data_IF_014846140840
#
_entry.id   IF_014846140840
#
_cell.length_a   1.000
_cell.length_b   1.000
_cell.length_c   1.000
_cell.angle_alpha   90.00
_cell.angle_beta   90.00
_cell.angle_gamma   90.00
#
_symmetry.space_group_name_H-M   'P 1'
#
loop_
_entity.id
_entity.type
_entity.pdbx_description
1 polymer ?
#
# COMPACT_ATOMS: atom_id res chain seq x y z
N UNK A 1 20.53 -40.62 10.48
CA UNK A 1 21.10 -39.35 10.61
C UNK A 1 20.05 -38.39 9.93
N UNK A 2 19.44 -37.89 10.70
CA UNK A 2 18.04 -36.88 10.41
C UNK A 2 18.40 -35.48 10.08
N UNK A 3 18.74 -35.01 9.04
CA UNK A 3 18.63 -34.09 8.64
C UNK A 3 18.27 -33.00 9.17
N UNK A 4 18.36 -31.41 10.59
CA UNK A 4 17.43 -30.61 10.76
C UNK A 4 17.22 -30.00 9.61
N UNK A 5 15.36 -29.99 9.19
CA UNK A 5 14.56 -29.13 8.62
C UNK A 5 14.90 -27.79 9.03
N UNK A 6 15.54 -27.07 8.88
CA UNK A 6 15.52 -25.84 8.33
C UNK A 6 14.77 -25.65 8.04
N UNK A 7 13.67 -24.56 8.68
CA UNK A 7 12.44 -24.03 7.98
C UNK A 7 12.98 -23.37 6.86
N UNK A 8 12.69 -23.50 5.84
CA UNK A 8 12.52 -22.59 4.84
C UNK A 8 12.36 -21.24 4.95
N UNK A 9 11.53 -20.70 5.85
CA UNK A 9 11.65 -19.63 6.50
C UNK A 9 12.75 -18.40 7.01
N UNK A 10 13.94 -19.84 7.23
CA UNK A 10 15.34 -19.24 7.37
C UNK A 10 15.76 -18.65 6.29
N UNK A 11 15.22 -19.22 5.41
CA UNK A 11 16.00 -18.66 4.21
C UNK A 11 16.41 -17.04 3.65
N UNK A 12 15.36 -16.58 4.26
CA UNK A 12 15.12 -14.95 4.49
C UNK A 12 14.16 -14.65 5.26
N UNK A 13 15.67 -14.19 5.84
CA UNK A 13 15.81 -13.53 7.04
C UNK A 13 14.94 -11.67 7.15
N UNK A 14 15.33 -11.26 6.18
CA UNK A 14 14.74 -10.19 6.03
C UNK A 14 13.46 -9.92 5.15
N UNK A 15 12.68 -11.13 4.75
CA UNK A 15 11.23 -11.15 4.58
C UNK A 15 10.27 -11.45 5.70
N UNK A 16 11.31 -12.19 7.06
CA UNK A 16 10.12 -11.91 8.40
C UNK A 16 10.03 -10.88 8.56
N UNK A 17 11.50 -9.83 8.49
CA UNK A 17 11.35 -8.56 9.01
C UNK A 17 10.35 -7.71 8.08
N UNK A 18 10.68 -7.75 6.88
CA UNK A 18 9.76 -6.94 5.64
C UNK A 18 7.95 -7.12 6.30
N UNK A 19 7.63 -8.51 6.53
CA UNK A 19 5.90 -8.65 6.62
C UNK A 19 5.49 -8.89 7.84
N UNK A 20 6.34 -8.61 8.76
CA UNK A 20 6.01 -8.50 9.88
C UNK A 20 4.96 -7.53 10.43
N UNK A 21 5.29 -6.28 10.31
CA UNK A 21 4.40 -5.01 10.40
C UNK A 21 3.07 -5.59 9.76
N UNK A 22 2.80 -5.86 9.07
CA UNK A 22 1.54 -6.31 7.84
C UNK A 22 0.69 -7.77 8.79
N UNK A 23 1.88 -8.47 9.30
CA UNK A 23 1.19 -9.71 10.35
C UNK A 23 0.71 -8.94 11.37
N UNK A 24 1.54 -7.90 11.87
CA UNK A 24 1.03 -7.23 13.53
C UNK A 24 -0.02 -6.71 13.23
N UNK A 25 -0.24 -5.76 12.05
CA UNK A 25 -1.57 -5.22 11.83
C UNK A 25 -2.77 -5.99 11.64
N UNK A 26 -2.93 -7.20 11.10
CA UNK A 26 -3.47 -8.30 10.74
C UNK A 26 -4.11 -9.24 12.03
N UNK A 27 -3.39 -8.75 13.12
CA UNK A 27 -3.34 -9.40 14.17
C UNK A 27 -4.15 -8.55 15.05
N UNK A 28 -3.30 -7.54 15.00
CA UNK A 28 -3.98 -6.11 15.69
C UNK A 28 -5.67 -5.93 15.32
N UNK A 29 -6.19 -5.96 13.96
CA UNK A 29 -7.63 -6.27 13.61
C UNK A 29 -8.32 -7.19 14.08
N UNK A 30 -7.51 -8.69 14.30
CA UNK A 30 -8.35 -9.67 14.57
C UNK A 30 -8.54 -9.84 16.05
N UNK A 31 -7.62 -9.17 16.73
CA UNK A 31 -7.70 -9.06 18.37
C UNK A 31 -8.16 -8.15 18.81
N UNK A 32 -8.54 -6.96 18.00
CA UNK A 32 -9.75 -5.53 18.34
C UNK A 32 -11.16 -5.86 17.73
N UNK A 33 -11.49 -7.32 17.18
CA UNK A 33 -12.76 -7.35 17.48
C UNK A 33 -13.91 -7.93 18.13
N UNK A 34 -14.78 -6.67 19.04
CA UNK A 34 -15.37 -7.14 20.11
C UNK A 34 -16.89 -7.82 19.18
N UNK A 35 -17.77 -7.87 20.29
CA UNK A 35 -19.18 -8.33 19.20
C UNK A 35 -19.76 -7.31 18.16
N UNK A 36 -19.14 -6.57 18.39
CA UNK A 36 -18.81 -5.40 16.83
C UNK A 36 -17.88 -4.92 16.32
N UNK A 37 -17.44 -5.06 15.19
CA UNK A 37 -16.21 -4.87 14.78
C UNK A 37 -16.02 -3.22 14.63
N UNK A 38 -15.15 -2.48 15.30
CA UNK A 38 -14.73 -1.04 14.59
C UNK A 38 -14.79 -0.90 13.71
N UNK A 39 -14.66 0.70 13.24
CA UNK A 39 -14.67 0.66 11.69
C UNK A 39 -13.28 1.19 11.63
N UNK A 40 -12.66 0.86 9.90
CA UNK A 40 -11.88 1.40 9.94
C UNK A 40 -11.46 3.31 10.03
N UNK A 41 -10.13 3.29 10.36
CA UNK A 41 -10.08 4.50 10.37
C UNK A 41 -8.90 4.93 9.55
N UNK A 42 -8.44 6.49 9.62
CA UNK A 42 -7.82 6.91 8.77
C UNK A 42 -6.18 6.59 8.80
N UNK A 43 -5.97 6.43 10.16
CA UNK A 43 -4.60 5.65 10.20
C UNK A 43 -4.32 4.19 9.65
N UNK A 44 -5.64 3.74 9.66
CA UNK A 44 -5.27 2.29 9.24
C UNK A 44 -4.78 2.48 7.69
N UNK A 45 -5.71 2.87 7.04
CA UNK A 45 -5.19 3.23 5.19
C UNK A 45 -4.05 3.87 5.46
N UNK A 46 -3.87 4.93 6.05
CA UNK A 46 -2.25 5.70 5.91
C UNK A 46 -1.44 4.11 5.78
N UNK A 47 -1.56 3.17 7.34
CA UNK A 47 -0.43 2.14 7.16
C UNK A 47 -0.25 1.44 5.71
N UNK A 48 -2.08 0.87 4.88
CA UNK A 48 -1.81 0.31 4.14
C UNK A 48 -0.94 0.65 2.95
N UNK A 49 -1.60 2.20 2.67
CA UNK A 49 -1.00 2.67 1.83
C UNK A 49 0.76 2.89 1.88
N UNK A 50 1.32 3.24 3.07
CA UNK A 50 2.67 2.92 2.88
C UNK A 50 3.42 1.90 2.54
N UNK A 51 2.76 0.58 2.77
CA UNK A 51 3.19 -0.41 2.41
C UNK A 51 3.38 -1.02 1.12
N UNK A 52 1.84 -0.35 0.40
CA UNK A 52 1.81 -0.57 -0.86
C UNK A 52 2.84 0.30 -1.69
N UNK A 53 2.69 1.09 -1.37
CA UNK A 53 3.83 2.50 -1.92
C UNK A 53 5.59 2.00 -1.68
N UNK A 54 5.84 1.26 -0.96
CA UNK A 54 7.22 0.42 -0.91
C UNK A 54 7.16 -0.42 -1.82
N UNK A 55 6.11 -1.38 -1.84
CA UNK A 55 6.53 -2.76 -2.69
C UNK A 55 6.01 -2.23 -4.26
N UNK A 56 5.66 -1.18 -4.79
CA UNK A 56 5.50 -0.28 -5.81
C UNK A 56 7.10 0.35 -5.96
N UNK A 57 7.73 0.63 -5.39
CA UNK A 57 9.28 0.89 -5.87
C UNK A 57 9.82 -0.20 -5.65
N UNK A 58 9.45 -0.98 -4.90
CA UNK A 58 10.43 -2.39 -4.72
C UNK A 58 10.24 -2.54 -6.48
N UNK A 59 9.05 -2.99 -6.57
CA UNK A 59 8.87 -3.78 -8.45
C UNK A 59 9.35 -2.47 -9.06
N UNK A 60 9.22 -1.25 -9.30
CA UNK A 60 9.99 -0.31 -10.47
C UNK A 60 11.59 -0.52 -10.27
N UNK A 61 12.46 -0.78 -9.28
CA UNK A 61 13.54 -1.09 -8.91
C UNK A 61 13.97 -2.70 -9.96
N UNK A 62 13.13 -3.58 -9.53
CA UNK A 62 13.41 -5.24 -10.04
C UNK A 62 13.01 -4.79 -11.96
N UNK A 63 12.03 -4.28 -12.01
CA UNK A 63 11.60 -3.74 -13.83
C UNK A 63 12.63 -3.58 -14.51
N UNK A 64 13.50 -2.41 -13.61
CA UNK A 64 14.49 -1.76 -14.27
C UNK A 64 15.74 -2.83 -14.21
N UNK A 65 16.04 -3.57 -13.25
CA UNK A 65 16.69 -4.47 -13.31
C UNK A 65 16.82 -5.96 -14.27
N UNK A 66 15.68 -6.12 -14.21
CA UNK A 66 15.19 -7.24 -15.04
C UNK A 66 15.32 -7.22 -16.67
N UNK A 67 15.43 -5.93 -16.74
CA UNK A 67 15.57 -5.43 -18.71
C UNK A 67 16.98 -4.83 -18.60
N UNK A 68 17.97 -5.52 -19.51
CA UNK A 68 17.33 -5.65 -20.84
C UNK A 68 17.60 -7.80 -20.81
N UNK A 69 18.17 -8.14 -19.47
CA UNK A 69 18.19 -9.91 -20.04
C UNK A 69 16.88 -10.54 -19.82
N UNK A 70 15.70 -10.50 -19.67
CA UNK A 70 14.68 -10.81 -19.65
C UNK A 70 13.07 -9.81 -19.41
N UNK A 71 13.23 -9.52 -21.29
CA UNK A 71 11.83 -8.75 -21.51
C UNK A 71 10.88 -8.87 -21.14
N UNK A 72 10.51 -10.43 -21.39
CA UNK A 72 8.78 -10.90 -21.05
C UNK A 72 9.24 -10.56 -19.67
N UNK A 73 9.74 -11.31 -18.26
CA UNK A 73 9.27 -11.03 -17.07
C UNK A 73 9.37 -9.38 -16.71
N UNK A 74 10.09 -8.78 -17.14
CA UNK A 74 10.34 -7.30 -17.31
C UNK A 74 9.10 -6.29 -17.75
N UNK A 75 8.01 -6.73 -18.94
CA UNK A 75 6.83 -6.19 -18.64
C UNK A 75 5.71 -6.57 -17.82
N UNK A 76 6.10 -8.07 -17.24
CA UNK A 76 5.30 -8.20 -16.02
C UNK A 76 5.32 -7.75 -15.22
N UNK A 77 6.73 -7.38 -14.70
CA UNK A 77 6.90 -6.93 -13.51
C UNK A 77 6.42 -5.22 -13.53
N UNK A 78 6.83 -4.67 -14.88
CA UNK A 78 5.74 -2.87 -15.34
C UNK A 78 4.37 -3.18 -15.09
N UNK A 79 3.40 -4.21 -15.69
CA UNK A 79 2.34 -4.19 -15.35
C UNK A 79 1.79 -4.69 -13.54
N UNK A 80 2.59 -5.59 -13.03
CA UNK A 80 2.28 -5.43 -11.54
C UNK A 80 2.90 -4.22 -10.78
N UNK A 81 3.45 -3.45 -11.29
CA UNK A 81 3.82 -2.13 -10.47
C UNK A 81 2.38 -1.35 -10.89
N UNK A 82 1.96 -0.92 -11.93
CA UNK A 82 0.92 -0.32 -12.33
C UNK A 82 -0.32 -1.00 -11.44
N UNK A 83 -0.21 -1.92 -11.23
CA UNK A 83 -1.81 -2.26 -10.27
C UNK A 83 -1.62 -2.32 -8.81
N UNK A 84 -0.27 -2.31 -8.49
CA UNK A 84 -0.09 -1.97 -7.39
C UNK A 84 -0.28 -0.38 -6.73
N UNK A 85 0.32 0.31 -8.01
CA UNK A 85 -0.39 2.03 -7.64
C UNK A 85 -1.90 2.20 -7.70
N UNK A 86 -2.68 1.53 -8.74
CA UNK A 86 -3.66 1.67 -8.88
C UNK A 86 -4.35 1.48 -7.32
N UNK A 87 -3.51 0.05 -7.02
CA UNK A 87 -4.13 0.01 -5.39
C UNK A 87 -4.18 0.73 -4.94
N UNK A 88 -2.93 1.66 -4.30
CA UNK A 88 -2.54 2.73 -3.26
C UNK A 88 -4.11 3.57 -3.66
N UNK A 89 -4.25 4.32 -5.21
CA UNK A 89 -4.58 5.18 -5.50
C UNK A 89 -6.21 4.86 -4.80
N UNK A 90 -6.59 3.69 -4.78
CA UNK A 90 -7.73 3.41 -4.44
C UNK A 90 -7.97 3.95 -2.74
N UNK A 91 -7.07 3.23 -1.90
CA UNK A 91 -6.91 3.12 -0.54
C UNK A 91 -6.72 4.68 0.00
N UNK A 92 -5.72 5.52 -1.00
CA UNK A 92 -5.87 6.91 -1.12
C UNK A 92 -7.45 7.73 -1.05
N UNK A 93 -8.44 7.22 -1.75
CA UNK A 93 -9.25 7.85 -2.37
C UNK A 93 -10.57 7.49 -0.76
N UNK A 94 -10.62 6.16 -0.47
CA UNK A 94 -10.90 5.54 0.82
C UNK A 94 -10.54 6.75 1.99
N UNK A 95 -9.17 6.90 2.09
CA UNK A 95 -8.80 7.57 3.38
C UNK A 95 -9.54 9.09 3.50
N UNK A 96 -9.81 10.16 2.14
CA UNK A 96 -10.67 10.99 1.82
C UNK A 96 -12.13 10.77 2.10
N UNK A 97 -12.63 9.50 1.85
CA UNK A 97 -13.88 9.84 2.37
C UNK A 97 -14.33 9.31 3.66
N UNK A 98 -13.25 8.53 4.94
CA UNK A 98 -12.86 8.78 6.42
C UNK A 98 -13.16 9.63 6.87
N UNK A 99 -14.33 9.86 8.28
CA UNK A 99 -14.07 11.12 9.20
C UNK A 99 -12.64 11.38 9.74
N UNK A 100 -12.25 12.65 9.84
CA UNK A 100 -10.93 13.23 10.90
C UNK A 100 -11.41 12.76 12.16
N UNK A 101 -10.67 11.65 12.85
CA UNK A 101 -10.65 11.69 14.25
C UNK A 101 -10.04 12.83 14.66
N UNK A 102 -11.03 13.91 15.92
CA UNK A 102 -11.21 14.71 17.20
C UNK A 102 -11.62 15.88 16.25
N UNK A 103 -12.80 16.24 15.15
CA UNK A 103 -13.48 16.90 15.21
C UNK A 103 -14.52 17.58 15.91
N UNK A 104 -14.14 17.29 16.72
CA UNK A 104 -14.86 18.33 17.94
C UNK A 104 -14.96 19.46 17.48
N UNK A 105 -16.07 20.32 17.88
CA UNK A 105 -16.22 21.88 16.74
C UNK A 105 -14.93 22.52 17.83
N UNK A 106 -14.33 22.93 16.88
CA UNK A 106 -13.52 24.13 17.00
C UNK A 106 -13.93 24.74 18.34
N UNK A 107 -13.34 24.14 19.57
CA UNK A 107 -13.17 25.46 20.51
C UNK A 107 -12.52 26.55 19.98
N UNK A 108 -12.43 27.24 19.59
CA UNK A 108 -11.62 28.81 18.91
C UNK A 108 -10.97 29.39 19.90
N UNK A 109 -10.70 29.00 21.10
CA UNK A 109 -9.84 29.30 22.11
C UNK A 109 -8.50 28.74 21.86
N UNK A 110 -7.39 29.48 21.75
CA UNK A 110 -5.91 29.81 21.79
C UNK A 110 -5.64 29.01 23.22
N UNK A 111 -5.22 27.72 23.36
CA UNK A 111 -4.60 26.86 24.83
C UNK A 111 -3.27 27.04 24.85
N UNK A 112 -2.33 27.84 24.59
CA UNK A 112 -0.77 27.39 24.58
C UNK A 112 -0.16 26.57 25.57
N UNK A 113 -0.52 26.18 26.65
CA UNK A 113 -0.33 25.03 27.49
C UNK A 113 -0.93 23.86 27.16
N UNK A 114 -1.96 23.43 25.87
CA UNK A 114 -2.37 22.58 25.68
C UNK A 114 -1.01 22.07 24.29
N UNK A 115 -0.17 21.34 24.10
CA UNK A 115 1.33 21.16 22.87
C UNK A 115 -0.09 20.11 22.55
N UNK A 116 -0.59 20.18 21.01
CA UNK A 116 -0.92 19.13 20.42
C UNK A 116 -0.22 18.00 20.63
N UNK A 117 -0.51 16.84 21.22
CA UNK A 117 0.02 15.73 21.26
C UNK A 117 -0.71 15.46 19.45
N UNK A 118 0.18 15.50 18.66
CA UNK A 118 -0.18 16.22 17.23
C UNK A 118 -0.75 14.74 16.77
N UNK A 119 -1.82 14.60 15.81
CA UNK A 119 -2.28 13.44 15.52
C UNK A 119 -1.38 12.95 14.24
N UNK A 120 -0.73 11.63 14.08
CA UNK A 120 0.59 11.03 13.51
C UNK A 120 0.17 11.75 12.36
N UNK A 121 1.24 13.08 11.67
CA UNK A 121 1.18 13.01 10.17
C UNK A 121 1.03 12.43 9.21
N UNK A 122 -0.18 12.57 8.84
CA UNK A 122 -0.46 11.28 7.85
C UNK A 122 -0.07 11.92 6.32
N UNK A 123 1.09 11.36 6.26
CA UNK A 123 1.80 11.22 5.13
C UNK A 123 1.05 10.57 4.11
N UNK A 124 -0.05 10.06 3.83
CA UNK A 124 -0.60 9.44 2.74
C UNK A 124 -0.30 10.37 1.72
N UNK A 125 -0.70 11.55 1.62
CA UNK A 125 -1.24 12.53 0.33
C UNK A 125 0.45 12.64 -0.44
N UNK A 126 1.60 12.62 0.99
CA UNK A 126 2.24 13.26 0.19
C UNK A 126 3.29 11.71 -0.63
N UNK A 127 3.33 11.04 0.09
CA UNK A 127 3.51 9.62 -0.93
C UNK A 127 2.75 8.96 -1.98
N UNK A 128 1.70 9.39 -2.02
CA UNK A 128 0.96 9.03 -3.26
C UNK A 128 1.12 9.90 -4.21
N UNK A 129 1.68 11.67 -4.21
CA UNK A 129 2.23 12.33 -5.25
C UNK A 129 3.52 11.76 -5.33
N UNK A 130 4.30 11.57 -4.22
CA UNK A 130 5.82 10.64 -5.06
C UNK A 130 5.55 9.77 -5.74
N UNK A 131 4.83 8.58 -5.66
CA UNK A 131 4.23 7.69 -6.47
C UNK A 131 3.79 7.68 -7.38
N UNK A 132 3.08 8.94 -7.79
CA UNK A 132 2.45 9.54 -8.71
C UNK A 132 3.86 9.70 -9.81
N UNK A 133 4.90 10.39 -9.38
CA UNK A 133 5.39 10.97 -10.24
C UNK A 133 6.64 10.26 -10.95
N UNK A 134 6.51 8.40 -10.72
CA UNK A 134 7.20 8.03 -10.80
C UNK A 134 6.36 6.57 -12.19
N UNK A 135 4.69 6.69 -11.83
CA UNK A 135 4.07 6.34 -12.61
C UNK A 135 4.19 7.46 -13.90
N UNK A 136 3.92 8.80 -13.57
CA UNK A 136 3.80 9.63 -14.85
C UNK A 136 5.18 9.51 -15.91
N UNK A 137 6.27 9.16 -15.61
CA UNK A 137 7.34 8.94 -16.51
C UNK A 137 7.29 7.42 -17.37
N UNK A 138 6.82 6.38 -16.13
CA UNK A 138 7.60 5.32 -16.74
C UNK A 138 5.79 4.52 -17.14
N UNK A 139 4.68 5.13 -16.91
CA UNK A 139 3.75 4.40 -17.98
C UNK A 139 2.53 5.13 -19.11
N UNK A 140 2.61 4.24 -19.81
CA UNK A 140 1.68 5.08 -20.83
C UNK A 140 0.27 4.77 -20.40
N UNK A 141 -1.12 5.45 -21.16
CA UNK A 141 -2.06 5.47 -21.13
C UNK A 141 -2.58 4.22 -21.22
N UNK A 142 -1.91 3.42 -22.05
CA UNK A 142 -2.64 2.25 -22.55
C UNK A 142 -1.76 1.06 -21.42
N UNK A 143 -0.84 1.17 -20.89
CA UNK A 143 -0.34 0.28 -19.91
C UNK A 143 -1.69 0.67 -18.45
N UNK A 144 -2.15 1.47 -18.35
CA UNK A 144 -3.07 2.04 -16.97
C UNK A 144 -4.35 0.53 -17.31
N UNK A 145 -5.24 0.88 -19.02
CA UNK A 145 -6.23 0.73 -19.54
C UNK A 145 -6.05 -1.13 -20.00
N UNK A 146 -4.91 -1.67 -19.88
CA UNK A 146 -4.77 -2.98 -20.22
C UNK A 146 -5.25 -4.06 -19.59
N UNK A 147 -6.18 -4.88 -19.51
CA UNK A 147 -7.09 -5.73 -19.06
C UNK A 147 -6.38 -6.90 -18.80
N UNK A 148 -6.97 -7.07 -17.09
CA UNK A 148 -5.72 -8.19 -16.44
C UNK A 148 -5.23 -9.28 -16.80
N UNK A 149 -6.92 -9.52 -17.64
CA UNK A 149 -6.91 -11.40 -18.28
C UNK A 149 -7.52 -10.68 -19.78
N UNK A 150 -6.10 -10.92 -21.01
CA UNK A 150 -6.88 -10.94 -21.93
C UNK A 150 -7.80 -11.67 -22.60
N UNK A 151 -9.07 -11.58 -22.11
CA UNK A 151 -10.42 -11.92 -22.19
C UNK A 151 -11.06 -10.80 -21.83
N UNK A 152 -11.31 -9.94 -23.39
CA UNK A 152 -13.00 -8.66 -23.47
C UNK A 152 -13.48 -9.47 -22.88
N UNK A 153 -14.91 -9.06 -21.96
CA UNK A 153 -15.84 -9.42 -21.52
C UNK A 153 -16.45 -8.41 -22.23
N UNK A 154 -16.68 -7.82 -23.57
CA UNK A 154 -17.24 -7.34 -24.22
C UNK A 154 -18.61 -8.17 -24.89
N UNK A 155 -19.98 -8.57 -23.57
CA UNK A 155 -21.07 -8.64 -23.71
C UNK A 155 -21.42 -7.45 -24.59
N UNK A 156 -21.38 -7.35 -26.18
CA UNK A 156 -22.66 -6.58 -26.61
C UNK A 156 -23.86 -6.38 -26.38
N UNK A 157 -24.60 -5.41 -25.89
CA UNK A 157 -26.24 -5.82 -26.10
C UNK A 157 -26.15 -4.86 -26.99
#
# INVERSE_FOLDING_TARGET
>A
MTHPRTTELDAHPYLRAASAGVRHHTRALARSAPASPAPVDRVHLDVVHAHLTALHHLLDQLADSTRPPHPAAGRHLATARTRLFQAAAGVHDAFHLLPVADETPTDTGCHPERLPEGPPVLTICQRHLAAGHVVRRKTTPSDLNTPLHGHTTNCSQ
#
